data_IF_526208901648
#
_entry.id   IF_526208901648
#
_cell.length_a   1.000
_cell.length_b   1.000
_cell.length_c   1.000
_cell.angle_alpha   90.00
_cell.angle_beta   90.00
_cell.angle_gamma   90.00
#
_symmetry.space_group_name_H-M   'P 1'
#
loop_
_entity.id
_entity.type
_entity.pdbx_description
1 polymer ?
#
# COMPACT_ATOMS: atom_id res chain seq x y z
N UNK A 1 -22.56 -17.30 29.68
CA UNK A 1 -21.08 -17.29 30.30
C UNK A 1 -20.37 -17.20 29.29
N UNK A 2 -19.93 -15.49 29.07
CA UNK A 2 -19.06 -15.39 27.96
C UNK A 2 -17.60 -16.07 28.08
N UNK A 3 -16.48 -16.12 27.28
CA UNK A 3 -15.18 -16.31 28.01
C UNK A 3 -14.40 -15.34 27.76
N UNK A 4 -13.59 -15.61 28.37
CA UNK A 4 -12.37 -14.78 29.00
C UNK A 4 -11.51 -14.27 27.99
N UNK A 5 -10.89 -13.23 28.11
CA UNK A 5 -9.80 -12.51 26.94
C UNK A 5 -8.89 -13.34 26.58
N UNK A 6 -8.18 -13.84 27.57
CA UNK A 6 -7.19 -14.89 27.62
C UNK A 6 -7.33 -16.07 27.20
N UNK A 7 -8.47 -16.73 27.06
CA UNK A 7 -9.30 -18.33 26.59
C UNK A 7 -8.06 -18.63 25.33
N UNK A 8 -8.21 -20.28 25.12
CA UNK A 8 -6.86 -20.19 24.34
C UNK A 8 -7.80 -20.27 22.87
N UNK A 9 -9.12 -20.45 23.10
CA UNK A 9 -10.28 -20.75 21.77
C UNK A 9 -10.17 -19.34 21.51
N UNK A 10 -10.67 -18.13 21.54
CA UNK A 10 -10.45 -17.02 21.31
C UNK A 10 -9.27 -16.47 20.33
N UNK A 11 -8.28 -16.84 21.30
CA UNK A 11 -6.42 -16.60 20.91
C UNK A 11 -6.59 -17.18 19.22
N UNK A 12 -6.97 -18.39 19.01
CA UNK A 12 -6.48 -19.01 17.90
C UNK A 12 -7.31 -18.11 16.72
N UNK A 13 -8.93 -17.88 17.30
CA UNK A 13 -9.31 -17.21 16.01
C UNK A 13 -8.67 -15.98 16.10
N UNK A 14 -8.40 -15.15 16.81
CA UNK A 14 -7.61 -13.97 17.05
C UNK A 14 -6.29 -14.07 15.95
N UNK A 15 -5.45 -15.15 16.24
CA UNK A 15 -4.07 -15.01 15.18
C UNK A 15 -4.76 -15.73 13.71
N UNK A 16 -5.55 -16.31 13.94
CA UNK A 16 -6.49 -16.60 12.33
C UNK A 16 -6.55 -15.49 11.55
N UNK A 17 -7.16 -14.69 12.36
CA UNK A 17 -8.09 -13.20 11.62
C UNK A 17 -6.11 -12.31 11.39
N UNK A 18 -5.57 -12.09 12.37
CA UNK A 18 -4.37 -11.41 12.62
C UNK A 18 -3.33 -11.59 11.21
N UNK A 19 -3.01 -13.17 10.40
CA UNK A 19 -2.89 -13.81 9.18
C UNK A 19 -3.31 -12.72 8.42
N UNK A 20 -4.62 -12.82 8.31
CA UNK A 20 -5.82 -12.50 7.00
C UNK A 20 -5.48 -10.70 6.89
N UNK A 21 -5.59 -10.24 7.90
CA UNK A 21 -5.43 -8.89 8.07
C UNK A 21 -3.65 -8.53 7.62
N UNK A 22 -2.65 -9.05 7.90
CA UNK A 22 -0.90 -8.64 7.72
C UNK A 22 -1.37 -9.14 6.10
N UNK A 23 -1.64 -10.43 5.67
CA UNK A 23 -1.81 -10.14 4.21
C UNK A 23 -2.40 -9.78 3.15
N UNK A 24 -3.47 -9.43 3.97
CA UNK A 24 -4.35 -8.20 2.60
C UNK A 24 -4.29 -6.95 2.97
N UNK A 25 -3.77 -6.37 4.45
CA UNK A 25 -3.71 -4.68 4.91
C UNK A 25 -1.87 -4.62 4.97
N UNK A 26 -1.59 -4.73 5.70
CA UNK A 26 0.12 -4.63 6.67
C UNK A 26 0.75 -4.77 5.55
N UNK A 27 0.86 -6.41 4.68
CA UNK A 27 1.66 -6.54 3.56
C UNK A 27 2.21 -5.18 2.24
N UNK A 28 0.38 -5.20 1.88
CA UNK A 28 0.98 -4.35 0.68
C UNK A 28 1.30 -2.68 0.94
N UNK A 29 0.87 -2.44 2.09
CA UNK A 29 1.31 -0.87 2.79
C UNK A 29 2.67 -0.83 3.20
N UNK A 30 3.25 -2.24 3.51
CA UNK A 30 4.84 -2.06 3.80
C UNK A 30 5.55 -2.17 2.23
N UNK A 31 5.00 -2.81 1.36
CA UNK A 31 5.63 -2.67 0.04
C UNK A 31 5.60 -1.92 -0.82
N UNK A 32 4.55 -1.03 -0.81
CA UNK A 32 4.73 0.42 -1.38
C UNK A 32 5.34 1.45 -0.53
N UNK A 33 5.54 0.99 0.46
CA UNK A 33 6.39 2.02 1.34
C UNK A 33 7.66 1.97 0.95
N UNK A 34 8.20 0.57 0.91
CA UNK A 34 9.61 0.04 0.84
C UNK A 34 9.89 0.69 -0.59
N UNK A 35 9.26 0.80 -1.70
CA UNK A 35 9.15 0.61 -2.82
C UNK A 35 9.53 2.54 -2.97
N UNK A 36 8.95 3.38 -2.17
CA UNK A 36 8.94 4.86 -2.02
C UNK A 36 10.69 4.89 -1.67
N UNK A 37 11.02 4.17 -0.38
CA UNK A 37 12.00 4.69 0.07
C UNK A 37 13.48 4.34 -0.82
N UNK A 38 12.91 3.19 -1.34
CA UNK A 38 14.14 2.74 -2.32
C UNK A 38 13.83 4.09 -4.03
N UNK A 39 13.16 4.88 -4.40
CA UNK A 39 13.17 5.97 -5.16
C UNK A 39 13.38 7.05 -4.24
N UNK A 40 13.76 7.33 -3.05
CA UNK A 40 13.81 8.61 -2.51
C UNK A 40 15.43 8.29 -2.54
N UNK A 41 16.13 6.66 -2.41
CA UNK A 41 17.36 6.78 -1.80
C UNK A 41 18.27 6.96 -3.59
N UNK A 42 17.54 6.24 -4.52
CA UNK A 42 18.10 6.74 -5.76
C UNK A 42 17.72 7.97 -6.31
N UNK A 43 17.25 9.12 -5.44
CA UNK A 43 17.25 10.71 -5.80
C UNK A 43 16.31 10.80 -6.50
N UNK A 44 14.99 9.59 -7.10
CA UNK A 44 14.23 9.81 -7.47
C UNK A 44 13.14 10.21 -6.39
N UNK A 45 12.30 11.64 -6.64
CA UNK A 45 11.22 11.99 -5.60
C UNK A 45 9.81 11.64 -6.79
N UNK A 46 8.95 11.38 -6.40
CA UNK A 46 7.72 10.97 -7.12
C UNK A 46 6.62 11.96 -6.65
N UNK A 47 6.22 13.02 -7.36
CA UNK A 47 5.22 13.92 -6.87
C UNK A 47 4.02 13.40 -7.03
N UNK A 48 2.84 13.72 -6.10
CA UNK A 48 1.58 13.49 -6.77
C UNK A 48 1.16 13.97 -7.89
N UNK A 49 0.45 13.28 -9.23
CA UNK A 49 -0.33 13.80 -10.13
C UNK A 49 -1.58 14.00 -9.80
N UNK A 50 -1.70 15.69 -9.76
CA UNK A 50 -3.05 15.96 -9.37
C UNK A 50 -4.27 16.18 -10.53
N UNK A 51 -5.16 14.92 -10.82
CA UNK A 51 -5.68 14.61 -12.06
C UNK A 51 -6.77 16.06 -11.80
N UNK A 52 -7.33 16.89 -13.04
CA UNK A 52 -8.08 17.88 -13.34
C UNK A 52 -9.57 17.00 -12.76
N UNK A 53 -10.25 18.04 -12.13
CA UNK A 53 -12.10 17.91 -11.56
C UNK A 53 -12.75 18.30 -12.60
N UNK A 54 -13.31 16.96 -13.45
CA UNK A 54 -14.59 16.87 -14.91
C UNK A 54 -15.46 17.76 -14.06
N UNK A 55 -16.19 18.20 -13.27
CA UNK A 55 -16.88 19.02 -13.29
C UNK A 55 -16.66 20.64 -13.21
N UNK A 56 -15.42 20.61 -13.48
CA UNK A 56 -14.75 22.09 -13.58
C UNK A 56 -14.43 22.32 -14.78
N UNK A 57 -14.17 21.26 -15.76
CA UNK A 57 -13.48 21.05 -17.04
C UNK A 57 -14.29 19.80 -17.66
N UNK A 58 -14.85 20.02 -17.98
CA UNK A 58 -16.03 18.94 -18.58
C UNK A 58 -15.17 18.21 -20.18
N UNK A 59 -14.81 19.45 -20.74
CA UNK A 59 -14.03 18.74 -22.20
C UNK A 59 -13.08 18.61 -21.44
N UNK A 60 -12.14 18.46 -20.84
CA UNK A 60 -10.41 17.03 -21.00
C UNK A 60 -11.25 15.76 -20.24
N UNK A 61 -10.45 15.19 -21.63
CA UNK A 61 -10.41 13.50 -21.16
C UNK A 61 -10.09 13.18 -20.18
N UNK A 62 -8.61 13.70 -19.81
CA UNK A 62 -7.71 13.61 -18.45
C UNK A 62 -8.88 13.51 -17.20
N UNK A 63 -9.68 14.32 -17.02
CA UNK A 63 -10.27 14.77 -16.53
C UNK A 63 -11.05 13.84 -15.50
N UNK A 64 -11.44 13.53 -14.04
CA UNK A 64 -12.51 12.67 -13.33
C UNK A 64 -12.90 13.14 -12.21
N UNK A 65 -13.89 12.59 -12.30
CA UNK A 65 -14.97 12.72 -11.19
C UNK A 65 -14.61 12.42 -9.96
N UNK A 66 -14.43 13.20 -8.79
CA UNK A 66 -14.20 12.38 -7.35
C UNK A 66 -15.20 12.09 -6.70
N UNK A 67 -15.15 10.93 -7.09
CA UNK A 67 -16.37 9.70 -6.49
C UNK A 67 -15.21 9.10 -5.73
N UNK A 68 -15.80 8.90 -4.22
CA UNK A 68 -15.06 8.00 -3.09
C UNK A 68 -15.35 6.48 -3.60
N UNK A 69 -14.99 5.58 -3.89
CA UNK A 69 -14.79 4.36 -4.62
C UNK A 69 -15.55 3.45 -3.11
N UNK A 70 -16.24 2.90 -2.87
CA UNK A 70 -16.92 2.53 -1.64
C UNK A 70 -15.68 0.74 -1.58
N UNK A 71 -14.88 1.02 -0.71
CA UNK A 71 -13.68 -0.30 -0.19
C UNK A 71 -14.45 -1.60 0.05
N UNK A 72 -14.96 -2.40 0.42
CA UNK A 72 -15.52 -3.31 0.28
C UNK A 72 -14.73 -3.57 1.50
N UNK A 73 -15.54 -3.68 3.20
CA UNK A 73 -14.51 -4.12 4.28
C UNK A 73 -14.25 -5.19 4.23
N UNK A 74 -13.21 -5.72 5.33
CA UNK A 74 -12.75 -7.02 5.66
C UNK A 74 -13.59 -7.58 6.24
N UNK A 75 -14.28 -8.74 5.83
CA UNK A 75 -14.88 -9.18 6.63
C UNK A 75 -14.05 -10.71 7.56
N UNK A 76 -13.95 -10.43 8.89
CA UNK A 76 -13.12 -11.53 9.66
C UNK A 76 -14.52 -12.03 10.85
N UNK A 77 -15.77 -12.48 10.05
CA UNK A 77 -16.45 -13.66 10.42
C UNK A 77 -15.87 -14.75 10.38
N UNK A 78 -15.96 -15.88 11.12
CA UNK A 78 -15.22 -16.65 11.74
C UNK A 78 -15.37 -17.86 10.07
N UNK A 79 -16.79 -17.69 9.44
CA UNK A 79 -16.89 -18.46 8.34
C UNK A 79 -16.31 -18.24 6.90
N UNK A 80 -15.51 -16.96 7.31
CA UNK A 80 -14.85 -16.22 5.91
C UNK A 80 -13.62 -16.15 6.24
N UNK A 81 -12.98 -16.82 7.03
CA UNK A 81 -11.59 -16.82 8.03
C UNK A 81 -10.92 -17.94 7.08
N UNK A 82 -10.04 -18.53 6.49
CA UNK A 82 -9.71 -19.64 6.43
C UNK A 82 -8.83 -20.73 7.47
N UNK A 83 -8.11 -19.86 7.86
CA UNK A 83 -7.88 -20.63 8.87
C UNK A 83 -8.69 -20.90 10.53
N UNK A 84 -10.11 -20.13 10.26
CA UNK A 84 -11.08 -20.07 11.36
C UNK A 84 -11.39 -21.66 11.70
N UNK A 85 -11.52 -22.43 10.62
CA UNK A 85 -12.49 -23.94 10.54
C UNK A 85 -10.87 -24.75 11.50
N UNK A 86 -9.84 -24.74 11.31
CA UNK A 86 -8.55 -25.29 11.77
C UNK A 86 -8.76 -24.73 13.60
N UNK A 87 -9.71 -23.71 13.95
CA UNK A 87 -9.32 -23.19 15.13
C UNK A 87 -9.54 -23.92 16.32
N UNK A 88 -10.65 -25.13 15.94
CA UNK A 88 -11.66 -25.86 16.47
C UNK A 88 -11.19 -26.48 17.87
N UNK A 89 -11.98 -27.42 18.69
CA UNK A 89 -11.60 -28.07 19.87
C UNK A 89 -10.72 -29.13 19.83
N UNK A 90 -10.40 -29.58 18.46
CA UNK A 90 -9.46 -30.50 18.85
C UNK A 90 -7.96 -29.97 18.00
N UNK A 91 -7.94 -28.55 17.70
CA UNK A 91 -6.49 -28.21 16.93
C UNK A 91 -5.88 -27.56 18.65
N UNK A 92 -4.73 -28.35 18.76
CA UNK A 92 -4.16 -27.55 20.33
C UNK A 92 -3.23 -26.80 19.95
N UNK A 93 -2.26 -26.62 18.44
CA UNK A 93 -1.47 -26.06 17.74
C UNK A 93 -1.90 -24.46 17.78
N UNK A 94 -1.09 -23.77 17.85
CA UNK A 94 -0.22 -22.90 16.70
C UNK A 94 -0.07 -23.10 15.48
N UNK A 95 -1.29 -22.00 14.65
CA UNK A 95 -0.70 -21.60 13.32
C UNK A 95 0.45 -21.67 13.07
N UNK A 96 0.96 -22.37 12.03
CA UNK A 96 2.18 -22.55 11.53
C UNK A 96 2.00 -22.18 10.01
N UNK A 97 3.28 -20.93 9.58
CA UNK A 97 2.90 -20.56 8.17
C UNK A 97 2.62 -21.69 7.27
N UNK A 98 3.09 -22.89 7.45
CA UNK A 98 2.88 -23.77 5.93
C UNK A 98 1.35 -24.15 6.34
N UNK A 99 0.68 -24.56 7.29
CA UNK A 99 -0.49 -25.07 7.04
C UNK A 99 -1.09 -24.37 6.36
N UNK A 100 -0.94 -22.76 6.50
CA UNK A 100 -1.95 -21.94 5.28
C UNK A 100 -1.71 -22.45 3.71
N UNK A 101 -0.56 -22.86 3.51
CA UNK A 101 -0.32 -23.24 2.00
C UNK A 101 -1.28 -25.15 2.01
N UNK A 102 -1.10 -25.88 2.59
CA UNK A 102 -1.45 -27.36 2.50
C UNK A 102 -3.21 -26.96 2.64
N UNK A 103 -3.70 -25.99 3.30
CA UNK A 103 -4.93 -26.28 4.03
C UNK A 103 -6.13 -25.70 2.53
N UNK A 104 -4.91 -25.42 0.87
CA UNK A 104 -5.65 -24.87 -0.05
C UNK A 104 -6.97 -23.76 0.29
N UNK A 105 -7.34 -23.41 0.96
CA UNK A 105 -8.01 -22.28 1.31
C UNK A 105 -7.58 -21.15 0.91
N UNK A 106 -7.08 -20.67 -0.21
CA UNK A 106 -6.62 -19.29 -0.67
C UNK A 106 -7.24 -18.34 -0.31
N UNK A 107 -6.82 -17.60 0.46
CA UNK A 107 -8.00 -16.00 0.61
C UNK A 107 -7.62 -15.50 -1.01
N UNK A 108 -8.81 -14.93 -1.49
CA UNK A 108 -9.09 -14.57 -2.81
C UNK A 108 -8.11 -13.09 -2.18
N UNK A 109 -6.50 -12.67 -2.28
CA UNK A 109 -6.04 -12.16 -2.43
C UNK A 109 -6.08 -11.47 -3.97
N UNK A 110 -6.19 -9.84 -4.29
CA UNK A 110 -6.31 -9.39 -5.12
C UNK A 110 -4.76 -10.04 -5.86
N UNK A 111 -4.85 -10.42 -7.51
CA UNK A 111 -3.77 -11.20 -7.71
C UNK A 111 -2.71 -10.10 -7.95
N UNK A 112 -2.40 -9.31 -7.76
CA UNK A 112 -1.48 -8.04 -7.64
C UNK A 112 -1.08 -8.42 -6.30
N UNK A 113 -1.68 -8.61 -4.89
CA UNK A 113 -0.98 -8.87 -4.00
C UNK A 113 -0.50 -10.65 -3.34
N UNK A 114 -0.73 -11.22 -4.66
CA UNK A 114 -0.21 -12.66 -4.42
C UNK A 114 0.93 -12.59 -5.12
N UNK A 115 1.06 -11.56 -6.37
CA UNK A 115 2.45 -11.25 -6.77
C UNK A 115 3.09 -10.57 -6.41
N UNK A 116 3.20 -10.20 -4.69
CA UNK A 116 4.30 -9.64 -4.12
C UNK A 116 4.46 -10.34 -3.00
N UNK A 117 4.25 -12.00 -2.66
CA UNK A 117 4.37 -12.84 -1.40
C UNK A 117 6.48 -13.39 -1.46
N UNK A 118 7.20 -12.40 -2.20
CA UNK A 118 8.09 -12.98 -1.94
C UNK A 118 9.23 -12.03 -0.99
N UNK A 119 10.23 -12.56 -0.61
CA UNK A 119 11.09 -11.81 0.01
C UNK A 119 11.53 -9.75 -0.13
N UNK A 120 11.28 -9.24 0.75
CA UNK A 120 10.82 -7.79 -0.07
C UNK A 120 11.79 -7.44 -0.50
N UNK A 121 13.27 -7.68 -0.74
CA UNK A 121 14.48 -7.47 -1.37
C UNK A 121 14.87 -8.07 -2.96
N UNK A 122 13.39 -8.67 -3.17
CA UNK A 122 13.65 -9.36 -4.56
C UNK A 122 12.65 -7.96 -5.42
N UNK A 123 11.65 -7.59 -4.63
CA UNK A 123 10.85 -6.68 -5.53
C UNK A 123 11.07 -5.44 -6.27
N UNK A 124 12.84 -4.73 -6.10
CA UNK A 124 13.86 -4.06 -7.11
C UNK A 124 13.55 -4.42 -8.54
N UNK A 125 13.23 -5.42 -8.63
CA UNK A 125 13.14 -5.97 -10.33
C UNK A 125 11.60 -5.39 -10.83
N UNK A 126 10.51 -5.56 -10.13
CA UNK A 126 9.25 -5.37 -10.35
C UNK A 126 9.21 -4.06 -10.56
N UNK A 127 9.04 -3.90 -11.79
CA UNK A 127 8.24 -2.13 -12.67
C UNK A 127 6.89 -2.20 -12.64
N UNK A 128 6.65 -1.53 -11.47
CA UNK A 128 5.44 -0.97 -11.06
C UNK A 128 5.57 0.26 -10.56
N UNK A 129 4.77 0.97 -11.36
CA UNK A 129 5.00 2.91 -11.11
C UNK A 129 3.83 2.88 -9.48
N UNK A 130 4.94 3.22 -9.17
CA UNK A 130 5.28 4.06 -7.56
C UNK A 130 3.79 5.18 -7.61
N UNK A 131 2.70 5.09 -7.53
CA UNK A 131 2.54 6.46 -7.36
C UNK A 131 2.57 7.05 -5.98
N UNK A 132 2.56 8.81 -5.83
CA UNK A 132 2.84 8.99 -4.24
C UNK A 132 1.44 8.79 -3.41
N UNK A 133 1.80 8.80 -2.10
CA UNK A 133 0.81 8.57 -0.79
C UNK A 133 0.34 10.43 -0.81
N UNK A 134 1.04 10.86 -1.21
CA UNK A 134 0.79 12.74 -0.68
C UNK A 134 -0.82 12.71 -1.36
N UNK A 135 -1.51 13.26 -0.06
CA UNK A 135 -3.27 13.20 -0.03
C UNK A 135 -3.21 14.72 -1.34
N UNK A 136 -4.37 14.38 -2.54
CA UNK A 136 -4.04 15.47 -3.54
C UNK A 136 -4.43 16.78 -2.76
N UNK A 137 -3.73 18.00 -3.05
CA UNK A 137 -4.13 19.26 -2.69
C UNK A 137 -3.04 19.48 -1.03
N UNK A 138 -2.67 18.89 -0.49
CA UNK A 138 -1.84 18.68 1.07
C UNK A 138 -0.09 18.63 0.73
N UNK A 139 0.05 18.42 -0.60
CA UNK A 139 1.29 18.82 -1.38
C UNK A 139 1.16 19.79 -1.62
N UNK A 140 2.44 20.51 -0.38
CA UNK A 140 2.91 21.76 -0.55
C UNK A 140 4.63 21.69 -1.33
N UNK A 141 4.54 22.00 -2.48
CA UNK A 141 6.38 21.88 -3.40
C UNK A 141 6.87 22.93 -1.87
N UNK A 142 7.55 22.04 -1.66
CA UNK A 142 8.70 22.79 -0.64
C UNK A 142 9.22 24.26 -0.66
N UNK A 143 9.38 25.35 -0.23
CA UNK A 143 10.01 26.77 -0.45
C UNK A 143 10.97 26.67 -0.53
N UNK A 144 11.64 25.66 -0.26
CA UNK A 144 13.32 24.87 -0.45
C UNK A 144 13.51 24.54 -1.92
N UNK A 145 12.54 23.90 -3.01
CA UNK A 145 12.25 23.69 -4.15
C UNK A 145 12.29 24.75 -4.91
N UNK A 146 11.80 25.45 -4.57
CA UNK A 146 11.29 27.25 -5.50
C UNK A 146 12.85 27.90 -5.11
N UNK A 147 13.41 27.83 -3.82
CA UNK A 147 14.58 28.74 -4.04
C UNK A 147 15.50 27.71 -4.66
N UNK A 148 16.02 26.27 -4.28
CA UNK A 148 17.06 25.84 -5.48
C UNK A 148 16.47 25.73 -6.77
N UNK A 149 15.61 26.21 -6.94
CA UNK A 149 15.22 26.55 -8.82
C UNK A 149 15.41 27.88 -9.18
N UNK A 150 14.91 28.73 -8.33
CA UNK A 150 15.76 30.63 -8.56
C UNK A 150 16.99 30.62 -8.66
N UNK A 151 17.55 30.43 -7.95
CA UNK A 151 19.39 29.97 -7.90
C UNK A 151 19.62 29.33 -9.36
N UNK A 152 19.05 28.05 -9.51
CA UNK A 152 19.75 27.60 -10.83
C UNK A 152 19.38 28.29 -11.96
N UNK A 153 18.13 29.05 -11.91
CA UNK A 153 18.10 29.85 -13.34
C UNK A 153 18.53 31.33 -13.28
N UNK A 154 18.80 31.77 -12.41
CA UNK A 154 19.86 32.82 -12.26
C UNK A 154 21.08 32.74 -12.54
N UNK A 155 21.62 31.39 -12.10
CA UNK A 155 23.20 30.87 -12.61
C UNK A 155 22.80 30.33 -14.25
N UNK A 156 22.16 29.87 -14.57
CA UNK A 156 21.87 29.54 -15.67
C UNK A 156 21.91 31.20 -16.72
N UNK A 157 21.04 32.07 -16.55
CA UNK A 157 21.18 33.60 -17.15
C UNK A 157 21.88 34.41 -17.26
N UNK A 158 22.91 34.25 -16.11
CA UNK A 158 24.23 34.23 -15.85
C UNK A 158 25.21 33.93 -17.21
N UNK A 159 25.27 32.46 -17.63
CA UNK A 159 26.20 31.68 -18.09
C UNK A 159 25.97 32.47 -19.54
N UNK A 160 24.48 32.39 -20.15
CA UNK A 160 23.95 32.92 -21.21
C UNK A 160 24.31 34.38 -21.53
N UNK A 161 24.58 35.07 -20.84
CA UNK A 161 25.31 36.72 -21.16
C UNK A 161 25.92 36.55 -21.30
N UNK A 162 26.94 35.96 -20.75
CA UNK A 162 28.93 35.21 -20.79
C UNK A 162 28.78 34.78 -21.80
N UNK A 163 28.31 34.22 -22.63
CA UNK A 163 28.13 33.62 -24.08
C UNK A 163 27.39 34.46 -25.49
N UNK A 164 26.97 35.43 -25.21
CA UNK A 164 26.73 36.44 -26.28
C UNK A 164 27.75 37.46 -25.88
#
# INVERSE_FOLDING_TARGET
MSKGLRSKTLRRYRTAKRRVVEGVKCYPSVVESYKKIRLIQQGKYVPPVPKPNKFLYPEDENAVFPQAIPKMPLDLRSENVPLAGLAGPRGRRKFEPGELEESGIGLKMDKKTLMTSGPLMDLDDQNREVQSTARQGHFKSGKAKKYAANKLNTINKLKKSKKS
#
